data_IF_512500676144
#
_entry.id   IF_512500676144
#
_cell.length_a   1.000
_cell.length_b   1.000
_cell.length_c   1.000
_cell.angle_alpha   90.00
_cell.angle_beta   90.00
_cell.angle_gamma   90.00
#
_symmetry.space_group_name_H-M   'P 1'
#
loop_
_entity.id
_entity.type
_entity.pdbx_description
1 polymer ?
#
# COMPACT_ATOMS: atom_id res chain seq x y z
N UNK A 1 -33.22 -20.38 -41.75
CA UNK A 1 -33.49 -20.08 -40.26
C UNK A 1 -31.84 -19.58 -39.93
N UNK A 2 -31.76 -18.36 -40.43
CA UNK A 2 -30.05 -17.54 -39.97
C UNK A 2 -30.50 -16.79 -38.43
N UNK A 3 -29.46 -17.40 -37.60
CA UNK A 3 -29.71 -16.25 -36.54
C UNK A 3 -28.14 -15.86 -36.39
N UNK A 4 -27.95 -14.71 -37.00
CA UNK A 4 -26.35 -14.17 -36.61
C UNK A 4 -26.37 -13.74 -35.52
N UNK A 5 -25.37 -14.00 -34.31
CA UNK A 5 -24.63 -13.34 -33.19
C UNK A 5 -24.17 -12.38 -33.18
N UNK A 6 -25.30 -11.43 -32.73
CA UNK A 6 -24.85 -9.91 -32.44
C UNK A 6 -23.33 -9.98 -31.30
N UNK A 7 -22.35 -9.14 -32.12
CA UNK A 7 -21.47 -8.97 -31.10
C UNK A 7 -21.81 -8.07 -29.79
N UNK A 8 -21.33 -8.52 -28.11
CA UNK A 8 -21.59 -7.89 -27.19
C UNK A 8 -20.69 -6.67 -27.10
N UNK A 9 -21.11 -5.64 -27.00
CA UNK A 9 -20.47 -4.06 -26.68
C UNK A 9 -19.76 -4.28 -25.21
N UNK A 10 -19.34 -4.73 -24.62
CA UNK A 10 -19.03 -4.92 -23.12
C UNK A 10 -17.96 -3.99 -22.81
N UNK A 11 -17.43 -3.35 -23.79
CA UNK A 11 -16.23 -2.70 -23.54
C UNK A 11 -16.88 -0.80 -23.58
N UNK A 12 -17.73 -0.81 -23.85
CA UNK A 12 -18.53 0.64 -23.60
C UNK A 12 -18.81 0.98 -22.12
N UNK A 13 -19.66 -0.08 -21.68
CA UNK A 13 -20.45 -0.05 -20.27
C UNK A 13 -18.83 0.22 -18.87
N UNK A 14 -18.05 -0.91 -19.48
CA UNK A 14 -16.85 0.22 -18.31
C UNK A 14 -16.41 1.27 -18.33
N UNK A 15 -16.40 1.69 -19.28
CA UNK A 15 -15.32 3.26 -19.70
C UNK A 15 -16.85 4.09 -19.13
N UNK A 16 -17.79 4.40 -19.60
CA UNK A 16 -18.93 5.14 -18.87
C UNK A 16 -18.95 4.67 -17.18
N UNK A 17 -18.86 3.93 -16.70
CA UNK A 17 -18.69 3.75 -15.29
C UNK A 17 -17.12 4.13 -14.69
N UNK A 18 -16.45 3.85 -15.16
CA UNK A 18 -15.31 5.04 -14.77
C UNK A 18 -15.25 6.29 -15.05
N UNK A 19 -16.07 6.74 -16.10
CA UNK A 19 -16.05 8.19 -16.48
C UNK A 19 -16.92 8.57 -14.73
N UNK A 20 -18.26 8.50 -14.57
CA UNK A 20 -18.94 8.79 -13.91
C UNK A 20 -18.41 8.38 -12.49
N UNK A 21 -17.41 6.99 -12.05
CA UNK A 21 -16.68 6.90 -10.96
C UNK A 21 -15.59 8.19 -10.66
N UNK A 22 -15.02 8.61 -11.97
CA UNK A 22 -14.18 9.51 -11.83
C UNK A 22 -14.81 10.61 -11.36
N UNK A 23 -15.93 11.36 -12.00
CA UNK A 23 -16.49 12.95 -11.89
C UNK A 23 -17.30 12.88 -10.01
N UNK A 24 -17.28 11.50 -9.58
CA UNK A 24 -18.14 11.19 -8.45
C UNK A 24 -17.13 11.25 -7.32
N UNK A 25 -16.04 10.62 -7.52
CA UNK A 25 -14.84 10.67 -6.54
C UNK A 25 -14.31 11.82 -6.10
N UNK A 26 -14.17 12.93 -6.59
CA UNK A 26 -13.95 14.52 -5.65
C UNK A 26 -15.01 14.28 -4.99
N UNK A 27 -16.38 14.61 -5.36
CA UNK A 27 -17.64 14.83 -4.46
C UNK A 27 -17.45 14.49 -3.15
N UNK A 28 -17.36 12.88 -3.31
CA UNK A 28 -17.65 11.58 -2.54
C UNK A 28 -16.41 11.89 -1.35
N UNK A 29 -15.11 12.50 -2.06
CA UNK A 29 -13.68 12.57 -1.50
C UNK A 29 -14.17 13.80 -0.59
N UNK A 30 -14.89 14.93 -1.03
CA UNK A 30 -15.62 16.17 -0.17
C UNK A 30 -16.28 16.14 0.83
N UNK A 31 -17.36 15.44 0.47
CA UNK A 31 -17.88 15.08 1.78
C UNK A 31 -17.62 14.10 2.93
N UNK A 32 -16.77 13.24 2.58
CA UNK A 32 -16.10 12.37 3.80
C UNK A 32 -15.05 13.05 4.67
N UNK A 33 -14.56 14.32 3.92
CA UNK A 33 -13.72 15.32 4.72
C UNK A 33 -14.54 15.94 5.05
N UNK A 34 -15.37 16.54 4.69
CA UNK A 34 -16.40 17.60 5.74
C UNK A 34 -16.96 16.95 6.73
N UNK A 35 -17.85 15.55 6.58
CA UNK A 35 -17.74 14.79 8.03
C UNK A 35 -16.73 14.40 8.87
N UNK A 36 -15.36 14.06 8.17
CA UNK A 36 -13.98 13.28 8.91
C UNK A 36 -14.39 14.74 10.16
N UNK A 37 -14.21 16.30 9.65
CA UNK A 37 -13.98 17.65 10.57
C UNK A 37 -14.12 17.30 12.09
N UNK A 38 -15.40 17.04 11.80
CA UNK A 38 -16.72 17.01 13.42
C UNK A 38 -15.75 15.86 14.44
N UNK A 39 -15.59 14.72 13.37
CA UNK A 39 -14.44 13.67 14.37
C UNK A 39 -13.58 14.05 14.51
N UNK A 40 -12.37 14.59 13.72
CA UNK A 40 -10.89 14.84 13.80
C UNK A 40 -10.80 16.25 15.26
N UNK A 41 -12.17 17.10 15.19
CA UNK A 41 -12.25 17.80 16.68
C UNK A 41 -12.41 17.20 17.40
N UNK A 42 -13.51 16.36 17.62
CA UNK A 42 -13.54 15.51 19.26
C UNK A 42 -12.05 14.26 19.74
N UNK A 43 -11.92 14.02 18.62
CA UNK A 43 -10.00 13.12 18.83
C UNK A 43 -9.30 14.42 19.14
N UNK A 44 -9.37 15.58 18.63
CA UNK A 44 -8.09 16.16 19.70
C UNK A 44 -8.64 16.51 20.85
N UNK A 45 -9.93 16.66 21.01
CA UNK A 45 -10.28 17.37 22.13
C UNK A 45 -10.59 16.38 23.30
N UNK A 46 -10.09 15.09 23.04
CA UNK A 46 -10.15 14.14 24.11
C UNK A 46 -8.96 14.07 25.31
N UNK A 47 -8.16 15.13 25.24
CA UNK A 47 -6.99 15.72 25.52
C UNK A 47 -5.52 14.61 25.41
N UNK A 48 -5.87 13.84 24.67
CA UNK A 48 -4.39 12.81 24.65
C UNK A 48 -3.58 13.29 23.69
N UNK A 49 -2.43 13.04 23.72
CA UNK A 49 -1.44 14.25 22.62
C UNK A 49 -1.32 12.54 21.38
N UNK A 50 -1.35 11.59 21.88
CA UNK A 50 -1.28 10.29 20.89
C UNK A 50 -2.97 10.48 20.05
N UNK A 51 -4.33 11.17 20.33
CA UNK A 51 -5.30 11.03 19.89
C UNK A 51 -5.01 12.65 19.06
N UNK A 52 -4.56 13.40 19.44
CA UNK A 52 -4.03 14.74 18.90
C UNK A 52 -3.15 14.67 17.48
N UNK A 53 -2.16 13.27 17.47
CA UNK A 53 -1.66 13.17 16.75
C UNK A 53 -1.93 12.32 15.62
N UNK A 54 -2.99 11.26 15.88
CA UNK A 54 -3.68 10.59 14.92
C UNK A 54 -4.44 11.59 13.86
N UNK A 55 -5.20 12.58 14.67
CA UNK A 55 -6.10 13.42 14.09
C UNK A 55 -5.08 14.38 13.10
N UNK A 56 -4.40 14.80 13.34
CA UNK A 56 -3.37 15.31 12.26
C UNK A 56 -2.64 14.96 11.69
N UNK A 57 -2.58 13.65 11.29
CA UNK A 57 -2.07 12.34 10.05
C UNK A 57 -3.20 11.92 9.44
N UNK A 58 -4.27 12.04 10.07
CA UNK A 58 -5.37 11.91 9.24
C UNK A 58 -5.83 13.01 8.43
N UNK A 59 -5.53 14.09 9.23
CA UNK A 59 -6.20 15.51 8.44
C UNK A 59 -4.94 15.84 7.12
N UNK A 60 -3.91 15.82 7.37
CA UNK A 60 -3.31 15.77 6.38
C UNK A 60 -3.12 14.79 5.70
N UNK A 61 -3.47 13.49 5.68
CA UNK A 61 -3.68 12.50 4.55
C UNK A 61 -5.09 12.61 3.66
N UNK A 62 -6.14 13.27 4.57
CA UNK A 62 -7.26 13.36 3.83
C UNK A 62 -6.73 14.65 3.09
N UNK A 63 -6.34 15.64 3.31
CA UNK A 63 -6.20 17.12 2.09
C UNK A 63 -4.74 16.87 1.44
N UNK A 64 -4.20 15.98 1.42
CA UNK A 64 -3.05 15.74 0.97
C UNK A 64 -1.89 16.83 1.26
N UNK A 65 -1.77 17.52 2.68
CA UNK A 65 -0.98 18.00 2.68
C UNK A 65 0.64 17.35 2.81
N UNK A 66 1.74 17.67 2.53
CA UNK A 66 2.99 17.21 2.27
C UNK A 66 3.67 18.35 2.22
N UNK A 67 4.60 18.62 2.73
CA UNK A 67 6.10 19.18 2.63
C UNK A 67 7.03 18.69 1.61
N UNK A 68 7.84 20.26 1.22
CA UNK A 68 8.63 19.74 -0.01
C UNK A 68 9.35 18.27 -0.25
N UNK A 69 9.53 17.95 1.05
CA UNK A 69 10.86 16.76 1.00
C UNK A 69 9.88 15.60 0.62
N UNK A 70 8.48 15.26 1.85
CA UNK A 70 7.78 14.67 2.03
C UNK A 70 7.23 14.14 0.45
N UNK A 71 6.80 15.34 -0.18
CA UNK A 71 6.54 15.38 -1.56
C UNK A 71 7.35 14.41 -2.36
N UNK A 72 8.90 14.78 -2.32
CA UNK A 72 9.90 14.51 -3.13
C UNK A 72 9.70 12.93 -2.87
N UNK A 73 9.88 12.79 -1.92
CA UNK A 73 9.58 11.20 -1.34
C UNK A 73 8.55 10.20 -2.23
N UNK A 74 7.30 10.79 -1.83
CA UNK A 74 6.27 9.98 -2.41
C UNK A 74 5.95 10.10 -3.45
N UNK A 75 6.26 11.03 -4.52
CA UNK A 75 6.42 11.03 -6.18
C UNK A 75 7.24 9.83 -6.30
N UNK A 76 8.43 9.67 -5.24
CA UNK A 76 9.59 8.78 -6.20
C UNK A 76 8.93 7.19 -5.42
N UNK A 77 8.25 6.89 -4.84
CA UNK A 77 7.36 5.85 -4.06
C UNK A 77 6.54 5.82 -5.22
N UNK A 78 5.51 6.43 -5.65
CA UNK A 78 4.30 6.47 -6.59
C UNK A 78 4.95 6.24 -8.01
N UNK A 79 6.03 6.47 -8.19
CA UNK A 79 6.91 6.13 -9.65
C UNK A 79 7.14 5.04 -9.57
N UNK A 80 7.51 4.37 -8.41
CA UNK A 80 8.31 3.00 -8.60
C UNK A 80 6.80 1.86 -8.51
N UNK A 81 5.59 2.47 -7.66
CA UNK A 81 4.51 1.73 -7.67
C UNK A 81 3.83 1.81 -9.11
N UNK A 82 4.14 3.05 -9.85
CA UNK A 82 3.65 2.75 -11.27
C UNK A 82 4.26 1.49 -12.34
N UNK A 83 5.67 1.71 -11.97
CA UNK A 83 7.04 0.95 -12.75
C UNK A 83 6.16 -0.08 -12.61
N UNK A 84 6.22 -0.74 -11.20
CA UNK A 84 5.52 -2.22 -10.87
C UNK A 84 4.57 -2.45 -11.28
N UNK A 85 3.20 -1.56 -11.57
CA UNK A 85 1.81 -1.76 -12.06
C UNK A 85 1.90 -1.84 -13.33
N UNK A 86 3.25 -1.39 -14.04
CA UNK A 86 3.66 -1.89 -15.35
C UNK A 86 3.58 -2.98 -15.98
N UNK A 87 4.65 -3.90 -14.78
CA UNK A 87 5.21 -4.88 -15.07
C UNK A 87 5.08 -5.93 -15.55
N UNK A 88 5.27 -6.48 -16.77
CA UNK A 88 5.00 -8.11 -17.32
C UNK A 88 6.08 -9.21 -16.91
N UNK A 89 7.26 -8.90 -16.14
CA UNK A 89 7.93 -9.82 -15.65
C UNK A 89 7.26 -10.68 -14.75
N UNK A 90 7.39 -12.07 -14.89
CA UNK A 90 7.18 -13.29 -14.69
C UNK A 90 7.77 -13.61 -12.88
N UNK A 91 7.40 -13.88 -12.34
CA UNK A 91 7.57 -14.00 -10.78
C UNK A 91 7.22 -15.42 -10.28
N UNK A 92 7.92 -15.98 -9.52
CA UNK A 92 7.54 -17.45 -9.12
C UNK A 92 7.38 -17.21 -7.60
N UNK A 93 6.18 -17.24 -7.04
CA UNK A 93 6.63 -17.06 -5.39
C UNK A 93 5.90 -18.19 -4.75
N UNK A 94 6.74 -18.38 -4.01
CA UNK A 94 5.82 -19.19 -2.54
C UNK A 94 4.82 -18.86 -1.89
N UNK A 95 3.52 -19.04 -2.11
CA UNK A 95 2.40 -18.48 -1.35
C UNK A 95 1.96 -19.10 -0.13
N UNK A 96 2.21 -19.18 1.26
CA UNK A 96 1.33 -19.53 2.04
C UNK A 96 -0.29 -19.56 2.43
N UNK A 97 -0.66 -18.62 1.66
CA UNK A 97 -2.24 -18.39 1.86
C UNK A 97 -2.42 -17.56 2.61
N UNK A 98 -1.28 -15.89 3.00
CA UNK A 98 -2.00 -15.32 3.59
C UNK A 98 -2.60 -14.25 2.64
N UNK A 99 -2.72 -14.57 1.37
CA UNK A 99 -3.32 -12.88 0.32
C UNK A 99 -4.94 -13.09 0.29
N UNK A 100 -5.40 -14.10 0.43
CA UNK A 100 -6.96 -14.21 0.01
C UNK A 100 -8.29 -15.12 1.28
N UNK A 101 -8.42 -14.39 1.96
CA UNK A 101 -9.24 -14.92 2.86
C UNK A 101 -10.23 -15.90 2.60
N UNK A 102 -10.95 -16.21 1.40
CA UNK A 102 -11.77 -16.84 0.90
C UNK A 102 -10.99 -18.35 -0.08
N UNK A 103 -9.73 -18.61 0.26
CA UNK A 103 -8.92 -19.50 0.00
C UNK A 103 -8.82 -20.58 1.14
N UNK A 104 -9.63 -21.34 0.80
CA UNK A 104 -9.85 -22.37 1.62
C UNK A 104 -8.32 -23.48 1.46
N UNK A 105 -7.33 -23.13 1.91
CA UNK A 105 -6.05 -24.05 2.12
C UNK A 105 -6.04 -25.22 3.25
N UNK A 106 -5.53 -26.47 3.17
CA UNK A 106 -5.33 -27.26 4.14
C UNK A 106 -4.19 -26.97 4.83
N UNK A 107 -4.07 -26.98 5.70
CA UNK A 107 -2.78 -26.86 6.84
C UNK A 107 -1.69 -27.20 6.45
N UNK A 108 -1.63 -28.37 6.06
CA UNK A 108 -0.50 -29.13 5.24
C UNK A 108 0.04 -28.35 4.02
N UNK A 109 -0.81 -27.87 3.75
CA UNK A 109 -0.33 -26.58 2.30
C UNK A 109 -0.23 -25.27 2.36
N UNK A 110 -0.65 -24.79 3.61
CA UNK A 110 -0.27 -23.75 4.41
C UNK A 110 0.96 -23.81 4.96
N UNK A 111 1.27 -24.64 5.17
CA UNK A 111 2.67 -25.21 5.92
C UNK A 111 3.84 -25.47 4.87
N UNK A 112 3.56 -26.55 3.96
CA UNK A 112 4.28 -26.46 2.76
C UNK A 112 4.68 -25.26 1.54
N UNK A 113 3.34 -24.43 1.24
CA UNK A 113 3.38 -23.09 0.48
C UNK A 113 2.78 -23.77 -0.64
N UNK A 114 2.23 -22.47 -1.52
CA UNK A 114 2.19 -23.17 -3.27
C UNK A 114 2.90 -22.51 -4.34
N UNK A 115 3.56 -22.63 -4.84
CA UNK A 115 4.39 -22.10 -6.04
C UNK A 115 2.84 -21.81 -6.73
N UNK A 116 2.83 -20.33 -7.09
CA UNK A 116 2.54 -20.11 -8.24
C UNK A 116 2.99 -18.90 -9.09
N UNK A 117 3.05 -19.16 -10.09
CA UNK A 117 3.46 -17.98 -11.10
C UNK A 117 2.57 -16.63 -11.44
N UNK A 118 3.03 -15.42 -11.08
CA UNK A 118 2.16 -14.17 -11.24
C UNK A 118 2.87 -12.69 -12.08
N UNK A 119 2.82 -12.31 -12.68
CA UNK A 119 3.59 -10.73 -13.16
C UNK A 119 3.35 -9.84 -11.69
N UNK A 120 5.05 -9.55 -11.40
CA UNK A 120 4.73 -8.37 -10.81
C UNK A 120 3.92 -7.20 -10.69
N UNK A 121 2.94 -7.11 -11.82
CA UNK A 121 2.27 -6.04 -12.17
C UNK A 121 1.07 -6.43 -11.52
N UNK A 122 0.82 -7.87 -11.49
CA UNK A 122 -0.61 -8.71 -10.80
C UNK A 122 -0.41 -8.57 -9.29
N UNK A 123 0.86 -8.76 -9.03
CA UNK A 123 1.24 -8.78 -7.24
C UNK A 123 0.95 -7.43 -6.81
N UNK A 124 1.42 -6.22 -7.98
CA UNK A 124 1.64 -4.92 -7.03
C UNK A 124 -0.07 -4.68 -6.97
N UNK A 125 -0.76 -4.60 -8.26
CA UNK A 125 -2.03 -4.33 -7.97
C UNK A 125 -2.95 -4.75 -7.37
N UNK A 126 -2.64 -6.36 -6.65
CA UNK A 126 -3.30 -6.76 -6.22
C UNK A 126 -3.35 -6.79 -4.52
N UNK A 127 -1.70 -6.92 -4.02
CA UNK A 127 -1.06 -6.14 -2.88
C UNK A 127 -1.04 -5.41 -2.07
N UNK A 128 -0.74 -4.19 -2.95
CA UNK A 128 0.08 -3.01 -2.51
C UNK A 128 -1.45 -2.21 -2.17
N UNK A 129 -1.27 -1.47 -0.70
CA UNK A 129 -2.00 -0.52 -0.13
C UNK A 129 -2.10 0.74 -0.98
N UNK A 130 -3.74 1.42 -1.08
CA UNK A 130 -3.95 2.19 -2.22
C UNK A 130 -3.23 3.41 -1.52
N UNK A 131 -2.57 4.31 -2.29
CA UNK A 131 -2.13 5.72 -2.04
C UNK A 131 -2.52 6.52 -0.27
N UNK A 132 -3.48 6.59 -0.39
CA UNK A 132 -4.33 7.08 0.71
C UNK A 132 -3.93 6.50 1.94
N UNK A 133 -4.10 5.26 1.99
CA UNK A 133 -3.67 3.97 3.24
C UNK A 133 -2.05 4.84 3.11
N UNK A 134 -1.24 4.34 1.86
CA UNK A 134 0.47 4.35 2.61
C UNK A 134 0.66 5.60 3.14
N UNK A 135 -0.20 6.79 2.49
CA UNK A 135 0.45 8.16 3.13
C UNK A 135 -0.06 8.38 4.40
N UNK A 136 -1.27 7.71 4.64
CA UNK A 136 -1.83 7.96 6.32
C UNK A 136 -0.67 7.10 6.90
N UNK A 137 -0.29 6.02 6.64
CA UNK A 137 0.90 5.25 7.65
C UNK A 137 2.12 6.52 7.61
N UNK A 138 2.71 6.84 6.43
CA UNK A 138 3.86 7.91 6.11
C UNK A 138 3.79 8.55 7.39
N UNK A 139 2.07 9.56 6.80
CA UNK A 139 1.71 10.47 8.39
C UNK A 139 1.89 10.30 9.62
N UNK A 140 1.26 8.75 10.01
CA UNK A 140 1.39 8.46 11.17
C UNK A 140 2.77 8.22 11.84
N UNK A 141 3.55 8.00 10.97
CA UNK A 141 5.31 7.72 11.40
C UNK A 141 6.23 8.77 11.58
N UNK A 142 5.47 10.36 10.63
CA UNK A 142 5.79 11.66 11.22
C UNK A 142 5.56 12.28 12.05
N UNK A 143 4.66 11.69 12.72
CA UNK A 143 3.80 12.44 14.39
C UNK A 143 4.37 11.62 14.94
N UNK A 144 4.61 10.03 15.12
CA UNK A 144 5.05 9.71 16.16
C UNK A 144 6.58 9.77 16.66
N UNK A 145 7.51 9.65 15.25
CA UNK A 145 8.43 9.53 14.77
C UNK A 145 8.98 8.42 16.25
N UNK A 146 8.60 7.10 15.51
CA UNK A 146 9.41 5.64 16.41
C UNK A 146 10.45 5.42 16.20
N UNK A 147 11.74 5.14 16.78
CA UNK A 147 12.62 4.54 16.91
C UNK A 147 12.84 3.14 15.62
N UNK A 148 11.94 2.62 16.03
CA UNK A 148 12.07 1.26 15.86
C UNK A 148 9.85 0.95 14.79
N UNK A 149 10.02 0.43 13.77
CA UNK A 149 8.41 -0.09 13.28
C UNK A 149 9.07 -1.51 12.72
N UNK A 150 8.19 -2.45 13.04
CA UNK A 150 7.54 -3.76 12.39
C UNK A 150 6.62 -3.82 11.28
N UNK A 151 7.28 -4.61 10.31
CA UNK A 151 5.89 -4.29 9.19
C UNK A 151 5.90 -5.95 8.73
N UNK A 152 4.49 -6.56 9.18
CA UNK A 152 4.36 -7.97 8.22
C UNK A 152 3.39 -8.12 7.25
N UNK A 153 4.44 -8.84 6.46
CA UNK A 153 4.44 -8.81 5.06
C UNK A 153 4.63 -7.28 4.23
N UNK A 154 6.19 -7.85 4.03
CA UNK A 154 6.89 -7.05 2.77
C UNK A 154 5.92 -6.60 1.71
N UNK A 155 5.68 -7.95 0.74
CA UNK A 155 5.68 -8.23 -0.46
C UNK A 155 6.24 -7.24 -1.59
N UNK A 156 6.07 -6.55 -2.49
CA UNK A 156 6.99 -5.48 -2.86
C UNK A 156 7.72 -4.52 -2.53
N UNK A 157 7.63 -4.39 -1.16
CA UNK A 157 8.36 -3.38 -0.21
C UNK A 157 7.48 -1.68 -0.78
N UNK A 158 6.36 -1.37 -1.19
CA UNK A 158 5.44 -0.37 -1.51
C UNK A 158 5.56 0.80 0.03
N UNK A 159 4.61 0.16 1.01
CA UNK A 159 4.41 0.20 2.01
C UNK A 159 5.28 0.66 3.03
N UNK A 160 6.08 -0.19 3.17
CA UNK A 160 7.94 -0.67 3.77
C UNK A 160 8.55 1.29 3.60
N UNK A 161 8.15 1.52 1.96
CA UNK A 161 9.20 2.55 1.32
C UNK A 161 8.31 3.93 2.13
N UNK A 162 7.16 3.72 1.91
CA UNK A 162 6.77 5.02 2.81
C UNK A 162 7.03 4.89 4.31
N UNK A 163 7.09 3.85 4.73
CA UNK A 163 7.56 3.90 6.45
C UNK A 163 8.77 4.29 6.90
N UNK A 164 9.65 3.71 5.87
CA UNK A 164 11.05 3.72 5.84
C UNK A 164 11.65 5.18 5.47
N UNK A 165 11.10 5.80 4.35
CA UNK A 165 11.39 7.28 4.23
C UNK A 165 10.28 8.57 5.04
N UNK A 166 9.50 8.00 5.91
CA UNK A 166 9.24 9.01 6.84
C UNK A 166 9.88 8.62 7.96
N UNK A 167 10.64 8.15 8.54
CA UNK A 167 11.47 7.45 9.79
C UNK A 167 13.08 7.86 9.14
N UNK A 168 13.15 7.93 7.81
CA UNK A 168 14.40 8.60 7.14
C UNK A 168 14.69 10.64 7.83
N UNK A 169 13.24 11.07 6.94
CA UNK A 169 13.01 12.25 7.59
C UNK A 169 12.92 12.59 8.92
N UNK A 170 12.43 11.71 9.63
CA UNK A 170 12.80 11.81 11.18
C UNK A 170 13.96 12.11 11.53
N UNK A 171 15.12 11.90 11.08
CA UNK A 171 16.59 11.35 11.70
C UNK A 171 16.53 10.60 12.35
N UNK A 172 15.38 9.18 12.66
CA UNK A 172 15.16 8.61 13.82
C UNK A 172 14.36 7.41 12.69
N UNK A 173 15.13 6.23 13.60
CA UNK A 173 14.15 5.12 13.38
C UNK A 173 14.80 4.23 12.14
N UNK A 174 13.81 2.80 11.97
CA UNK A 174 14.61 1.68 11.32
C UNK A 174 13.40 1.20 10.91
N UNK A 175 13.09 0.59 9.73
CA UNK A 175 12.10 -0.55 9.64
C UNK A 175 12.53 -1.81 9.96
N UNK A 176 11.81 -2.95 10.25
CA UNK A 176 12.30 -4.62 10.44
C UNK A 176 10.52 -4.64 9.10
N UNK A 177 10.94 -5.06 8.42
CA UNK A 177 9.89 -6.31 7.52
C UNK A 177 9.66 -7.24 7.36
N UNK A 178 8.72 -8.00 6.50
CA UNK A 178 9.18 -9.56 7.04
C UNK A 178 8.19 -10.19 5.70
N UNK A 179 8.80 -11.37 4.87
CA UNK A 179 7.56 -11.78 4.17
C UNK A 179 8.56 -13.12 3.88
N UNK A 180 7.32 -13.92 3.56
CA UNK A 180 7.38 -15.64 3.68
C UNK A 180 7.78 -16.00 2.11
N UNK A 181 7.93 -14.67 1.21
CA UNK A 181 8.10 -15.71 -0.44
C UNK A 181 9.43 -14.89 -1.05
N UNK A 182 10.39 -15.62 -0.36
CA UNK A 182 11.86 -15.18 -0.65
C UNK A 182 12.17 -13.82 -1.97
N UNK A 183 11.30 -14.54 -3.25
CA UNK A 183 11.67 -14.06 -4.22
C UNK A 183 11.08 -12.37 -3.96
N UNK A 184 9.92 -12.14 -3.30
CA UNK A 184 9.41 -10.77 -3.00
C UNK A 184 10.34 -10.13 -2.33
N UNK A 185 10.51 -10.80 -1.53
CA UNK A 185 11.73 -9.76 -0.21
C UNK A 185 13.23 -9.45 -1.20
N UNK A 186 13.39 -10.62 -1.60
CA UNK A 186 14.72 -9.68 -2.36
C UNK A 186 14.72 -8.70 -3.93
N UNK A 187 12.94 -8.92 -4.23
CA UNK A 187 12.60 -7.86 -4.92
C UNK A 187 12.52 -6.59 -4.12
N UNK A 188 11.67 -6.58 -3.21
CA UNK A 188 11.31 -5.81 -1.90
C UNK A 188 13.11 -4.37 -1.97
N UNK A 189 14.07 -5.69 -1.23
CA UNK A 189 15.45 -4.80 -1.08
C UNK A 189 16.24 -4.09 -2.02
N UNK A 190 15.91 -4.58 -3.24
CA UNK A 190 16.20 -3.99 -4.43
C UNK A 190 15.71 -2.82 -4.83
N UNK A 191 14.56 -2.91 -4.33
CA UNK A 191 13.46 -1.28 -4.26
C UNK A 191 14.14 -0.59 -3.12
N UNK A 192 14.31 -1.01 -2.25
CA UNK A 192 15.00 -0.18 -0.96
C UNK A 192 16.10 0.79 -1.36
N UNK A 193 16.71 -0.19 -1.72
CA UNK A 193 18.35 0.26 -2.41
C UNK A 193 18.15 1.26 -3.76
N UNK A 194 17.20 1.02 -4.42
CA UNK A 194 17.13 2.19 -5.71
C UNK A 194 16.59 3.27 -4.93
N UNK A 195 15.96 3.32 -3.84
CA UNK A 195 14.94 4.69 -3.39
C UNK A 195 16.19 5.08 -2.56
N UNK A 196 17.21 4.45 -2.43
CA UNK A 196 17.60 5.22 -0.97
C UNK A 196 17.59 5.06 -0.33
N UNK A 197 17.01 3.71 0.63
CA UNK A 197 16.24 3.85 2.17
C UNK A 197 17.10 2.46 2.96
N UNK A 198 18.07 2.85 3.46
CA UNK A 198 19.14 2.39 4.37
C UNK A 198 18.73 1.74 5.61
N UNK A 199 17.65 2.85 5.97
CA UNK A 199 17.20 2.23 7.52
C UNK A 199 16.08 1.35 7.28
N UNK A 200 16.22 -0.03 6.40
CA UNK A 200 14.77 -1.09 6.36
C UNK A 200 15.96 -2.31 6.37
N UNK A 201 15.55 -3.19 7.11
CA UNK A 201 15.64 -4.68 6.69
C UNK A 201 14.73 -5.69 6.53
N UNK A 202 14.81 -6.02 5.49
CA UNK A 202 14.19 -7.08 5.41
C UNK A 202 14.08 -8.94 5.69
N UNK A 203 13.57 -9.28 6.56
CA UNK A 203 13.79 -10.45 6.83
C UNK A 203 12.92 -11.63 6.00
N UNK A 204 13.08 -12.79 5.57
CA UNK A 204 12.91 -13.87 4.86
C UNK A 204 12.18 -14.99 5.92
N UNK A 205 10.86 -15.23 6.09
CA UNK A 205 10.54 -16.00 7.31
C UNK A 205 8.86 -16.28 7.08
N UNK A 206 8.79 -16.91 8.01
CA UNK A 206 7.02 -17.04 8.20
C UNK A 206 6.70 -16.29 9.56
N UNK A 207 5.46 -15.76 9.46
CA UNK A 207 4.96 -15.16 11.25
C UNK A 207 4.32 -16.18 11.85
N UNK A 208 5.16 -17.03 12.53
CA UNK A 208 5.00 -18.14 13.23
C UNK A 208 5.76 -18.60 14.55
#
# INVERSE_FOLDING_TARGET
MWFAALPRCAIAGGIVVNIIKSILKPVVKRVYRFRAKSQLSQLRDLGNPSAGKIANALDDALNDILDPEEKRWVERIEEKRRLLNGSSAIISITDYGAGSPNLVRGDGEMSRGVVISRTVGEVSRGASKPYFWSLLLFKLIRKFAPSSCLELGTCLGISGAYQASALKLNANGRLVTMEGAKALASLAEQHFQQLGLDNVRVVVGRFQ
#
